data_IF_100516460273
#
_entry.id   IF_100516460273
#
_cell.length_a   1.000
_cell.length_b   1.000
_cell.length_c   1.000
_cell.angle_alpha   90.00
_cell.angle_beta   90.00
_cell.angle_gamma   90.00
#
_symmetry.space_group_name_H-M   'P 1'
#
loop_
_entity.id
_entity.type
_entity.pdbx_description
1 polymer ?
#
# COMPACT_ATOMS: atom_id res chain seq x y z
N UNK A 1 48.90 -2.37 11.74
CA UNK A 1 47.80 -1.94 11.56
C UNK A 1 47.45 -0.77 13.24
N UNK A 2 47.58 0.29 13.59
CA UNK A 2 47.24 1.02 14.90
C UNK A 2 46.06 0.48 15.55
N UNK A 3 45.90 0.62 17.08
CA UNK A 3 44.60 0.28 17.58
C UNK A 3 43.43 0.80 16.73
N UNK A 4 43.39 2.14 16.02
CA UNK A 4 42.48 2.84 16.13
C UNK A 4 41.98 2.62 14.57
N UNK A 5 42.37 2.19 13.39
CA UNK A 5 42.35 1.54 12.22
C UNK A 5 41.64 0.64 12.58
N UNK A 6 41.83 -0.24 13.44
CA UNK A 6 41.10 -1.70 13.89
C UNK A 6 39.51 -1.59 14.27
N UNK A 7 39.41 -0.41 14.70
CA UNK A 7 38.69 0.35 15.47
C UNK A 7 37.29 0.65 14.03
N UNK A 8 37.89 1.23 13.19
CA UNK A 8 37.40 2.02 11.93
C UNK A 8 36.57 0.19 11.18
N UNK A 9 37.43 -0.62 10.81
CA UNK A 9 37.19 -2.06 9.84
C UNK A 9 36.38 -2.20 11.15
N UNK A 10 36.14 -2.51 12.16
CA UNK A 10 35.09 -3.32 12.91
C UNK A 10 33.96 -2.51 12.79
N UNK A 11 33.92 -0.92 12.57
CA UNK A 11 32.61 -0.45 12.46
C UNK A 11 31.93 -0.23 11.60
N UNK A 12 32.92 -0.61 10.03
CA UNK A 12 31.89 -0.55 9.03
C UNK A 12 31.62 -2.76 8.61
N UNK A 13 32.21 -3.28 9.58
CA UNK A 13 31.68 -4.75 9.84
C UNK A 13 30.80 -5.09 10.10
N UNK A 14 30.51 -4.31 11.64
CA UNK A 14 29.53 -4.40 12.78
C UNK A 14 28.00 -3.82 11.37
N UNK A 15 28.49 -2.88 11.02
CA UNK A 15 27.25 -2.10 10.35
C UNK A 15 26.63 -2.95 8.99
N UNK A 16 27.89 -3.85 8.42
CA UNK A 16 27.26 -4.53 7.29
C UNK A 16 26.47 -5.80 8.17
N UNK A 17 26.85 -5.85 9.51
CA UNK A 17 26.25 -7.54 10.24
C UNK A 17 24.78 -6.78 10.22
N UNK A 18 24.57 -5.43 10.40
CA UNK A 18 23.44 -4.51 10.68
C UNK A 18 23.56 -4.47 12.66
N UNK A 19 24.61 -4.26 13.08
CA UNK A 19 24.93 -4.50 14.81
C UNK A 19 25.02 -2.70 14.69
N UNK A 20 23.59 -1.92 14.26
CA UNK A 20 23.97 -0.77 13.97
C UNK A 20 24.82 0.26 15.37
N UNK A 21 24.05 -0.31 16.91
CA UNK A 21 24.77 0.62 17.82
C UNK A 21 25.83 0.21 18.04
N UNK A 22 26.46 -0.84 17.90
CA UNK A 22 28.09 -1.01 18.23
C UNK A 22 29.08 -1.02 17.02
N UNK A 23 28.44 -0.69 16.05
CA UNK A 23 29.20 0.21 15.40
C UNK A 23 29.19 1.65 15.37
N UNK A 24 28.55 2.49 15.83
CA UNK A 24 28.37 3.77 16.71
C UNK A 24 28.92 3.74 17.57
N UNK A 25 29.43 2.24 18.56
CA UNK A 25 30.41 2.77 19.77
C UNK A 25 31.38 2.19 18.87
N UNK A 26 32.02 2.28 18.04
CA UNK A 26 33.47 1.51 17.61
C UNK A 26 33.72 2.69 16.40
N UNK A 27 32.79 3.43 15.89
CA UNK A 27 33.11 4.84 14.77
C UNK A 27 33.58 5.90 16.12
N UNK A 28 32.58 6.11 17.22
CA UNK A 28 32.91 7.17 18.39
C UNK A 28 34.19 6.43 18.66
N UNK A 29 34.76 5.51 19.10
CA UNK A 29 36.38 5.01 19.91
C UNK A 29 37.29 5.44 18.93
N UNK A 30 37.00 5.42 17.49
CA UNK A 30 37.92 5.48 16.45
C UNK A 30 38.51 7.25 16.52
N UNK A 31 36.91 7.76 16.32
CA UNK A 31 37.17 9.56 16.34
C UNK A 31 37.66 10.28 17.55
N UNK A 32 37.80 9.64 18.72
CA UNK A 32 38.74 9.60 19.79
C UNK A 32 39.90 9.59 19.59
N UNK A 33 40.40 8.76 18.87
CA UNK A 33 42.22 9.23 17.81
C UNK A 33 42.37 10.06 16.92
N UNK A 34 41.00 9.80 16.00
CA UNK A 34 40.95 10.80 14.92
C UNK A 34 40.07 11.58 14.87
N UNK A 35 40.02 12.33 15.04
CA UNK A 35 38.61 13.16 15.35
C UNK A 35 38.32 14.01 14.03
N UNK A 36 39.13 14.19 13.24
CA UNK A 36 39.36 14.65 11.55
C UNK A 36 39.70 13.80 10.65
N UNK A 37 39.18 12.65 10.78
CA UNK A 37 39.67 11.78 9.86
C UNK A 37 37.74 11.71 9.10
N UNK A 38 37.94 12.10 7.99
CA UNK A 38 37.01 12.32 6.77
C UNK A 38 36.11 10.44 6.62
N UNK A 39 36.65 9.57 6.87
CA UNK A 39 35.83 8.08 6.67
C UNK A 39 35.44 8.12 7.99
N UNK A 40 36.43 8.12 9.26
CA UNK A 40 35.26 8.09 10.74
C UNK A 40 33.99 8.46 10.82
N UNK A 41 33.81 10.34 10.18
CA UNK A 41 33.05 10.98 10.15
C UNK A 41 32.03 10.22 9.55
N UNK A 42 32.19 10.64 8.38
CA UNK A 42 31.25 9.85 7.60
C UNK A 42 30.55 8.15 7.93
N UNK A 43 31.13 7.25 8.05
CA UNK A 43 30.51 5.80 8.74
C UNK A 43 29.74 5.91 10.02
N UNK A 44 30.12 6.86 10.97
CA UNK A 44 29.68 7.68 12.14
C UNK A 44 28.39 8.09 11.57
N UNK A 45 28.10 8.85 10.21
CA UNK A 45 26.78 9.50 9.92
C UNK A 45 26.01 8.75 9.40
N UNK A 46 26.61 7.76 8.67
CA UNK A 46 25.64 6.43 8.06
C UNK A 46 25.22 5.45 9.18
N UNK A 47 25.96 5.66 10.33
CA UNK A 47 25.53 4.77 11.33
C UNK A 47 24.31 5.27 12.14
N UNK A 48 24.58 6.44 12.20
CA UNK A 48 23.34 7.53 13.32
C UNK A 48 21.80 7.37 11.83
N UNK A 49 21.97 7.72 10.94
CA UNK A 49 21.45 7.49 10.00
C UNK A 49 20.53 6.13 10.26
N UNK A 50 21.05 5.07 10.00
CA UNK A 50 20.45 3.88 10.19
C UNK A 50 19.65 3.82 11.05
N UNK A 51 20.56 4.21 12.17
CA UNK A 51 19.70 4.60 13.56
C UNK A 51 17.97 4.83 14.14
N UNK A 52 18.36 6.10 13.04
CA UNK A 52 17.17 7.50 13.18
C UNK A 52 17.86 8.64 14.00
N UNK A 53 18.77 8.77 14.31
CA UNK A 53 19.53 9.55 15.15
C UNK A 53 19.77 10.90 14.10
N UNK A 54 18.73 11.64 13.05
CA UNK A 54 19.08 12.42 11.91
C UNK A 54 19.73 13.53 11.97
N UNK A 55 19.51 13.99 13.65
CA UNK A 55 20.06 15.26 14.01
C UNK A 55 21.68 14.93 14.21
N UNK A 56 21.92 14.06 14.45
CA UNK A 56 23.59 13.57 14.88
C UNK A 56 24.12 13.10 13.88
N UNK A 57 23.32 12.35 12.65
CA UNK A 57 23.66 11.69 11.34
C UNK A 57 24.44 14.05 10.30
N UNK A 58 23.19 14.25 10.58
CA UNK A 58 23.41 15.48 9.51
C UNK A 58 24.22 16.34 9.95
N UNK A 59 25.23 16.54 11.46
CA UNK A 59 26.06 17.28 11.84
C UNK A 59 27.19 16.15 12.03
N UNK A 60 27.59 14.70 11.42
CA UNK A 60 28.82 14.27 11.04
C UNK A 60 28.99 14.65 9.01
N UNK A 61 27.84 14.43 8.93
CA UNK A 61 27.99 14.59 7.17
C UNK A 61 28.30 16.87 7.01
N UNK A 62 27.93 17.67 7.79
CA UNK A 62 28.32 18.54 7.88
C UNK A 62 29.67 18.70 7.99
N UNK A 63 30.11 17.77 9.04
CA UNK A 63 31.77 17.99 9.49
C UNK A 63 32.50 17.16 8.14
N UNK A 64 31.86 16.27 7.52
CA UNK A 64 32.79 15.47 6.29
C UNK A 64 32.85 16.87 5.17
N UNK A 65 32.07 17.76 5.06
CA UNK A 65 32.04 18.75 4.49
C UNK A 65 33.18 19.76 4.95
N UNK A 66 32.89 20.46 6.13
CA UNK A 66 34.15 21.28 6.91
C UNK A 66 35.24 20.67 6.62
N UNK A 67 35.78 19.18 6.83
CA UNK A 67 37.07 18.78 6.36
C UNK A 67 37.55 18.55 5.29
N UNK A 68 36.69 18.02 4.06
CA UNK A 68 36.67 18.03 2.86
C UNK A 68 35.28 18.60 2.02
N UNK A 69 35.38 19.59 1.46
CA UNK A 69 34.32 20.77 1.03
C UNK A 69 33.96 19.32 -0.72
N UNK A 70 34.85 19.06 -1.50
CA UNK A 70 34.43 17.94 -2.57
C UNK A 70 34.67 16.77 -2.50
N UNK A 71 33.82 16.70 -1.17
CA UNK A 71 33.91 14.74 -1.20
C UNK A 71 32.25 14.51 -1.17
N UNK A 72 31.51 14.14 -2.09
CA UNK A 72 30.37 14.09 -2.84
C UNK A 72 29.38 13.49 -1.96
N UNK A 73 30.32 12.34 -0.74
CA UNK A 73 29.58 11.56 0.49
C UNK A 73 28.94 12.69 1.27
N UNK A 74 29.32 13.89 1.85
CA UNK A 74 28.91 14.72 2.59
C UNK A 74 27.79 15.10 1.97
N UNK A 75 27.51 15.58 1.06
CA UNK A 75 26.08 15.99 0.56
C UNK A 75 24.98 15.01 0.63
N UNK A 76 25.63 13.63 0.16
CA UNK A 76 24.61 12.47 -0.44
C UNK A 76 23.88 12.29 0.74
N UNK A 77 25.09 12.56 2.10
CA UNK A 77 24.34 12.04 3.81
C UNK A 77 23.58 13.04 3.97
N UNK A 78 23.70 14.15 3.58
CA UNK A 78 22.93 15.21 4.04
C UNK A 78 21.43 15.28 3.55
N UNK A 79 21.83 14.66 2.24
CA UNK A 79 20.38 14.86 1.55
C UNK A 79 19.64 13.59 1.96
N UNK A 80 20.21 12.49 2.00
CA UNK A 80 19.60 10.92 2.67
C UNK A 80 18.67 11.45 4.06
N UNK A 81 19.37 12.68 4.97
CA UNK A 81 19.26 13.04 6.25
C UNK A 81 17.43 13.89 5.62
N UNK A 82 17.60 14.76 4.76
CA UNK A 82 16.69 15.68 4.03
C UNK A 82 15.29 14.74 3.86
N UNK A 83 15.68 14.11 3.08
CA UNK A 83 15.05 12.47 2.52
C UNK A 83 14.06 12.28 3.42
N UNK A 84 14.41 11.69 4.82
CA UNK A 84 14.26 11.32 5.47
C UNK A 84 13.01 11.84 6.69
N UNK A 85 13.26 13.16 6.67
CA UNK A 85 12.54 14.31 7.28
C UNK A 85 11.26 14.92 6.22
N UNK A 86 11.14 14.29 5.07
CA UNK A 86 10.32 14.85 4.05
C UNK A 86 10.45 15.94 3.22
N UNK A 87 11.25 16.53 3.74
CA UNK A 87 12.16 18.09 3.49
C UNK A 87 12.96 17.77 1.52
N UNK A 88 12.16 17.18 1.02
CA UNK A 88 12.39 17.12 -0.69
C UNK A 88 12.93 18.10 -1.40
N UNK A 89 12.81 19.65 -1.27
CA UNK A 89 13.80 20.73 -1.83
C UNK A 89 14.68 20.89 -1.51
N UNK A 90 15.19 20.27 -0.07
CA UNK A 90 16.87 20.32 0.32
C UNK A 90 17.43 19.20 -0.08
N UNK A 91 16.75 17.87 -0.07
CA UNK A 91 16.89 17.09 -0.69
C UNK A 91 17.71 17.04 -1.89
N UNK A 92 17.02 17.48 -2.59
CA UNK A 92 16.84 17.43 -4.35
C UNK A 92 18.19 18.84 -4.44
N UNK A 93 18.42 19.39 -3.92
CA UNK A 93 19.21 20.48 -3.16
C UNK A 93 20.81 19.93 -2.79
N UNK A 94 20.85 19.31 -2.21
CA UNK A 94 22.15 18.44 -1.65
C UNK A 94 22.32 17.24 -2.55
N UNK A 95 21.35 16.32 -3.22
CA UNK A 95 21.74 15.57 -4.46
C UNK A 95 22.43 16.22 -6.06
N UNK A 96 21.95 17.64 -6.40
CA UNK A 96 22.65 18.18 -6.89
C UNK A 96 24.33 18.84 -6.61
N UNK A 97 24.26 19.01 -5.54
CA UNK A 97 25.17 19.50 -5.07
C UNK A 97 26.66 18.45 -5.13
N UNK A 98 26.12 17.10 -4.89
CA UNK A 98 26.66 15.62 -4.81
C UNK A 98 27.20 16.09 -6.38
N UNK A 99 26.45 15.13 -6.96
CA UNK A 99 26.59 15.41 -8.81
C UNK A 99 27.28 16.62 -9.49
N UNK A 100 27.66 17.60 -8.82
CA UNK A 100 28.59 18.56 -9.05
C UNK A 100 30.45 18.07 -8.88
N UNK A 101 30.01 17.25 -7.93
CA UNK A 101 31.57 16.51 -7.59
C UNK A 101 31.69 15.21 -8.74
N UNK A 102 30.32 14.54 -7.96
CA UNK A 102 30.18 13.04 -8.87
C UNK A 102 29.41 12.92 -9.91
N UNK A 103 29.30 13.36 -11.40
CA UNK A 103 28.26 13.23 -12.46
C UNK A 103 27.98 12.67 -13.18
N UNK A 104 28.49 11.90 -12.99
CA UNK A 104 28.23 10.47 -13.79
C UNK A 104 28.04 9.52 -12.75
N UNK A 105 27.55 9.34 -11.06
CA UNK A 105 26.93 8.62 -10.63
C UNK A 105 25.65 8.40 -10.70
N UNK A 106 25.35 6.61 -11.37
CA UNK A 106 23.73 6.69 -11.46
C UNK A 106 23.37 6.49 -10.03
N UNK A 107 23.83 6.25 -8.75
CA UNK A 107 22.73 6.30 -7.30
C UNK A 107 22.01 7.52 -6.94
N UNK A 108 23.16 8.68 -7.34
CA UNK A 108 22.61 9.84 -7.20
C UNK A 108 21.90 10.60 -7.75
N UNK A 109 21.87 9.83 -8.93
CA UNK A 109 20.78 10.30 -10.04
C UNK A 109 19.47 9.82 -9.89
N UNK A 110 19.47 8.54 -9.59
CA UNK A 110 18.68 7.87 -9.17
C UNK A 110 17.58 8.51 -7.79
N UNK A 111 18.61 9.29 -6.70
CA UNK A 111 17.65 9.20 -5.77
C UNK A 111 17.35 10.76 -5.84
N UNK A 112 18.01 11.55 -6.59
CA UNK A 112 17.81 12.78 -7.89
C UNK A 112 16.48 12.66 -7.82
N UNK A 113 16.13 12.06 -8.79
CA UNK A 113 14.94 11.56 -9.73
C UNK A 113 13.67 11.21 -8.60
N UNK A 114 13.92 10.40 -7.72
CA UNK A 114 13.22 10.28 -6.14
C UNK A 114 12.64 11.61 -5.65
N UNK A 115 13.54 12.26 -5.35
CA UNK A 115 13.51 13.91 -4.76
C UNK A 115 12.40 14.72 -5.87
N UNK A 116 13.06 14.69 -6.76
CA UNK A 116 11.90 15.26 -7.39
C UNK A 116 10.49 14.90 -8.18
N UNK A 117 10.49 13.36 -7.96
CA UNK A 117 9.07 12.61 -7.85
C UNK A 117 8.10 13.22 -6.65
N UNK A 118 8.93 13.52 -5.27
CA UNK A 118 7.70 13.82 -4.44
C UNK A 118 7.70 15.41 -4.12
N UNK A 119 8.56 16.12 -4.96
CA UNK A 119 8.10 17.61 -5.43
C UNK A 119 6.95 17.67 -5.96
N UNK A 120 6.95 16.60 -6.77
CA UNK A 120 6.09 17.41 -8.66
C UNK A 120 6.32 17.80 -9.24
N UNK A 121 8.27 17.23 -9.43
CA UNK A 121 8.54 18.02 -10.69
C UNK A 121 8.80 16.63 -11.31
N UNK A 122 7.85 16.19 -12.36
CA UNK A 122 7.96 14.93 -13.05
C UNK A 122 9.10 14.50 -13.99
N UNK A 123 8.58 15.49 -14.67
CA UNK A 123 9.76 15.93 -15.47
C UNK A 123 10.87 15.85 -15.63
N UNK A 124 11.74 16.69 -14.35
CA UNK A 124 12.65 16.28 -13.77
C UNK A 124 13.66 15.10 -13.62
N UNK A 125 12.54 14.18 -12.64
CA UNK A 125 12.43 13.15 -12.12
C UNK A 125 12.58 12.18 -13.35
N UNK A 126 12.11 12.17 -14.55
CA UNK A 126 11.94 11.61 -15.42
C UNK A 126 14.03 11.67 -16.12
N UNK A 127 14.17 12.72 -16.69
CA UNK A 127 15.27 12.87 -16.75
C UNK A 127 16.43 12.42 -15.78
N UNK A 128 16.22 12.47 -15.12
CA UNK A 128 17.01 11.99 -13.59
C UNK A 128 17.43 10.52 -13.99
N UNK A 129 16.33 9.81 -14.12
CA UNK A 129 16.02 8.07 -14.43
C UNK A 129 16.96 7.76 -15.48
N UNK A 130 16.84 8.41 -16.51
CA UNK A 130 16.93 8.19 -17.93
C UNK A 130 18.19 8.53 -17.95
N UNK A 131 19.11 9.34 -17.25
CA UNK A 131 20.56 9.41 -17.42
C UNK A 131 20.99 8.38 -16.33
N UNK A 132 20.44 8.08 -15.19
CA UNK A 132 21.02 7.37 -14.08
C UNK A 132 21.02 5.33 -15.23
N UNK A 133 19.72 5.61 -16.09
CA UNK A 133 19.73 4.31 -17.01
C UNK A 133 21.39 4.19 -17.96
N UNK A 134 21.12 5.56 -19.14
CA UNK A 134 22.25 5.73 -19.66
C UNK A 134 23.60 5.38 -19.10
N UNK A 135 24.33 5.53 -17.94
CA UNK A 135 25.24 5.33 -17.22
C UNK A 135 25.15 4.05 -16.84
N UNK A 136 24.19 3.51 -16.44
CA UNK A 136 24.26 1.73 -15.81
C UNK A 136 23.05 1.73 -16.30
N UNK A 137 23.28 0.78 -17.71
CA UNK A 137 22.09 0.20 -17.77
C UNK A 137 21.43 -1.08 -16.97
N UNK A 138 22.43 -1.46 -16.09
CA UNK A 138 21.95 -2.44 -15.58
C UNK A 138 21.59 -2.36 -13.79
N UNK A 139 21.27 -1.31 -13.80
CA UNK A 139 20.76 -0.49 -12.42
C UNK A 139 19.50 -0.46 -12.11
N UNK A 140 18.85 -1.37 -11.37
CA UNK A 140 17.27 -1.88 -12.30
C UNK A 140 16.49 -0.65 -11.18
N UNK A 141 17.01 -0.22 -10.10
CA UNK A 141 16.36 0.91 -9.54
C UNK A 141 15.57 2.51 -9.87
N UNK A 142 16.65 2.40 -11.19
CA UNK A 142 16.35 4.29 -11.90
C UNK A 142 15.20 3.44 -12.99
N UNK A 143 14.74 1.89 -13.82
CA UNK A 143 14.16 1.52 -14.47
C UNK A 143 12.13 1.47 -13.63
N UNK A 144 12.45 0.64 -11.98
CA UNK A 144 11.36 0.71 -11.65
C UNK A 144 10.75 1.94 -11.32
N UNK A 145 11.51 2.90 -10.61
CA UNK A 145 10.68 4.43 -9.81
C UNK A 145 10.40 5.17 -11.61
N UNK A 146 10.89 5.15 -12.77
CA UNK A 146 10.58 5.31 -13.57
C UNK A 146 9.32 4.90 -14.36
N UNK A 147 9.23 3.34 -14.28
CA UNK A 147 8.04 3.11 -14.05
C UNK A 147 6.92 2.93 -13.61
N UNK A 148 7.31 3.41 -12.28
CA UNK A 148 6.14 4.02 -10.90
C UNK A 148 5.45 5.26 -11.76
N UNK A 149 6.32 6.38 -11.81
CA UNK A 149 5.91 7.57 -12.61
C UNK A 149 4.99 7.52 -13.82
N UNK A 150 5.75 6.76 -14.59
CA UNK A 150 5.11 6.19 -15.80
C UNK A 150 3.70 5.76 -15.68
N UNK A 151 3.22 4.96 -14.88
CA UNK A 151 2.32 4.31 -14.45
C UNK A 151 1.43 5.17 -13.66
N UNK A 152 1.67 6.27 -13.29
CA UNK A 152 0.75 7.33 -12.21
C UNK A 152 0.52 7.83 -13.49
N UNK A 153 0.97 8.28 -14.32
CA UNK A 153 0.33 9.00 -16.02
C UNK A 153 -0.35 8.34 -16.89
N UNK A 154 -0.62 6.96 -16.40
CA UNK A 154 -1.06 6.37 -17.25
C UNK A 154 -0.58 5.65 -18.56
N UNK A 155 0.79 5.78 -18.89
CA UNK A 155 1.54 5.29 -19.68
C UNK A 155 1.96 4.09 -19.40
N UNK A 156 1.29 3.13 -19.35
CA UNK A 156 1.02 1.48 -18.76
C UNK A 156 2.10 0.78 -19.65
N UNK A 157 1.86 1.12 -20.63
CA UNK A 157 2.97 0.16 -21.80
C UNK A 157 4.46 0.12 -21.37
N UNK A 158 4.86 1.70 -21.17
CA UNK A 158 6.22 1.83 -21.46
C UNK A 158 6.65 1.81 -19.91
N UNK A 159 5.58 1.61 -18.88
CA UNK A 159 5.71 1.26 -17.45
C UNK A 159 6.04 -0.25 -17.34
N UNK A 160 5.27 -0.87 -18.34
CA UNK A 160 5.82 -2.30 -18.42
C UNK A 160 6.75 -2.79 -18.92
N UNK A 161 7.17 -2.26 -20.17
CA UNK A 161 8.78 -2.40 -20.55
C UNK A 161 9.86 -2.29 -19.50
N UNK A 162 10.00 -0.71 -18.80
CA UNK A 162 10.73 -1.05 -18.25
C UNK A 162 10.58 -1.75 -16.35
N UNK A 163 9.39 -2.44 -15.85
CA UNK A 163 9.15 -3.23 -14.96
C UNK A 163 9.91 -4.83 -15.49
N UNK A 164 9.60 -4.77 -16.58
CA UNK A 164 10.05 -6.37 -17.41
C UNK A 164 11.78 -6.00 -17.44
N UNK A 165 12.63 -5.34 -17.81
CA UNK A 165 13.63 -4.77 -17.50
C UNK A 165 14.21 -5.29 -16.13
N UNK A 166 13.48 -4.36 -15.02
CA UNK A 166 14.02 -4.36 -13.68
C UNK A 166 13.98 -5.96 -13.19
N UNK A 167 12.74 -7.03 -13.79
CA UNK A 167 12.55 -8.31 -13.45
C UNK A 167 13.66 -8.59 -13.73
N UNK A 168 13.95 -8.92 -14.53
CA UNK A 168 15.46 -9.27 -15.53
C UNK A 168 16.78 -8.96 -14.99
N UNK A 169 16.70 -7.55 -14.52
CA UNK A 169 18.16 -7.66 -13.30
C UNK A 169 18.08 -7.77 -12.09
N UNK A 170 16.84 -8.08 -11.28
CA UNK A 170 16.74 -8.79 -9.92
C UNK A 170 16.64 -10.22 -9.79
N UNK A 171 16.88 -10.76 -10.98
CA UNK A 171 16.91 -12.59 -10.95
C UNK A 171 17.98 -12.70 -9.89
N UNK A 172 17.32 -14.05 -8.91
CA UNK A 172 18.12 -13.98 -7.97
C UNK A 172 18.14 -13.18 -6.37
N UNK A 173 17.54 -11.91 -6.40
CA UNK A 173 17.44 -10.86 -5.65
C UNK A 173 15.67 -10.87 -4.94
N UNK A 174 15.31 -11.90 -4.27
CA UNK A 174 14.18 -12.45 -4.32
C UNK A 174 13.08 -11.31 -3.78
N UNK A 175 13.61 -10.27 -2.78
CA UNK A 175 12.98 -9.16 -2.24
C UNK A 175 12.67 -7.67 -3.07
N UNK A 176 13.85 -7.91 -3.83
CA UNK A 176 13.18 -6.98 -5.22
C UNK A 176 12.80 -7.08 -6.10
N UNK A 177 12.76 -8.73 -6.40
CA UNK A 177 11.72 -9.11 -7.62
C UNK A 177 10.42 -8.99 -7.16
N UNK A 178 10.21 -9.19 -5.92
CA UNK A 178 9.07 -9.09 -5.10
C UNK A 178 7.87 -8.08 -5.17
N UNK A 179 8.91 -7.08 -5.22
CA UNK A 179 8.56 -5.35 -4.93
C UNK A 179 8.42 -5.19 -6.66
N UNK A 180 9.17 -4.98 -7.77
CA UNK A 180 8.77 -5.26 -8.99
C UNK A 180 7.78 -5.84 -9.29
N UNK A 181 7.42 -7.40 -9.27
CA UNK A 181 5.88 -7.81 -9.79
C UNK A 181 4.94 -7.20 -8.69
N UNK A 182 4.85 -6.92 -7.20
CA UNK A 182 3.85 -6.18 -7.09
C UNK A 182 3.42 -5.00 -7.95
N UNK A 183 4.59 -4.09 -8.10
CA UNK A 183 4.23 -3.03 -9.00
C UNK A 183 3.54 -3.36 -10.44
N UNK A 184 4.19 -4.20 -11.35
CA UNK A 184 3.54 -4.98 -12.29
C UNK A 184 2.16 -5.49 -12.36
N UNK A 185 1.87 -6.65 -11.22
CA UNK A 185 0.83 -6.66 -10.60
C UNK A 185 -0.45 -5.89 -10.78
N UNK A 186 0.10 -4.91 -10.00
CA UNK A 186 -1.26 -3.56 -9.55
C UNK A 186 -1.51 -2.74 -11.01
N UNK A 187 -0.11 -3.00 -11.64
CA UNK A 187 -0.57 -1.85 -13.21
C UNK A 187 -1.47 -2.61 -14.12
N UNK A 188 -1.54 -4.24 -14.07
CA UNK A 188 -2.60 -5.07 -14.95
C UNK A 188 -4.17 -4.71 -14.49
N UNK A 189 -3.61 -4.96 -12.59
CA UNK A 189 -5.23 -4.40 -12.12
C UNK A 189 -5.93 -3.08 -12.39
N UNK A 190 -5.20 -2.38 -12.40
CA UNK A 190 -5.59 -0.76 -13.34
C UNK A 190 -6.00 -1.26 -14.99
N UNK A 191 -5.06 -1.79 -15.45
CA UNK A 191 -5.84 -1.83 -16.96
C UNK A 191 -7.19 -2.76 -16.70
N UNK A 192 -7.57 -3.57 -15.86
CA UNK A 192 -8.24 -4.52 -15.71
C UNK A 192 -7.92 -5.72 -16.90
N UNK A 193 -6.75 -5.95 -17.30
CA UNK A 193 -6.00 -7.92 -17.02
C UNK A 193 -5.97 -8.42 -16.39
N UNK A 194 -6.89 -8.76 -15.69
CA UNK A 194 -7.05 -9.37 -14.51
C UNK A 194 -6.22 -10.90 -15.11
N UNK A 195 -6.76 -11.53 -15.77
CA UNK A 195 -5.82 -12.69 -16.41
C UNK A 195 -3.70 -12.61 -16.03
N UNK A 196 -3.58 -11.56 -16.68
CA UNK A 196 -2.13 -11.16 -16.37
C UNK A 196 -1.98 -10.57 -14.88
N UNK A 197 -2.56 -10.14 -14.19
CA UNK A 197 -2.37 -9.28 -12.75
C UNK A 197 -2.38 -11.31 -11.91
N UNK A 198 -2.83 -12.17 -12.08
CA UNK A 198 -3.33 -13.44 -11.57
C UNK A 198 -2.02 -14.34 -11.86
N UNK A 199 -1.09 -13.96 -13.56
CA UNK A 199 -0.05 -14.71 -13.72
C UNK A 199 0.88 -14.48 -13.03
N UNK A 200 0.83 -12.83 -13.07
CA UNK A 200 1.89 -12.09 -12.17
C UNK A 200 1.75 -12.43 -10.41
N UNK A 201 0.52 -12.11 -9.58
CA UNK A 201 0.61 -12.73 -8.89
C UNK A 201 1.28 -14.19 -8.40
N UNK A 202 0.96 -15.27 -9.08
CA UNK A 202 1.36 -16.47 -9.28
C UNK A 202 2.74 -16.84 -9.54
N UNK A 203 3.66 -15.93 -9.90
CA UNK A 203 5.00 -15.58 -9.72
C UNK A 203 5.59 -15.45 -8.58
N UNK A 204 4.77 -14.10 -7.91
CA UNK A 204 4.92 -14.00 -6.69
C UNK A 204 5.13 -15.24 -5.61
N UNK A 205 3.88 -16.15 -5.89
CA UNK A 205 3.63 -17.31 -5.11
C UNK A 205 4.48 -18.48 -5.13
N UNK A 206 5.09 -18.26 -6.66
CA UNK A 206 6.58 -19.37 -6.61
C UNK A 206 8.11 -18.79 -6.24
N UNK A 207 7.71 -17.53 -5.84
CA UNK A 207 8.56 -16.94 -5.03
C UNK A 207 8.79 -16.88 -3.42
N UNK A 208 7.65 -16.99 -2.98
CA UNK A 208 7.17 -17.18 -1.82
C UNK A 208 5.91 -17.87 -1.34
N UNK A 209 5.04 -19.00 -1.40
CA UNK A 209 4.18 -19.71 -1.06
C UNK A 209 3.54 -18.68 0.10
N UNK A 210 3.61 -18.38 0.81
CA UNK A 210 3.33 -17.84 2.01
C UNK A 210 3.37 -16.46 2.00
N UNK A 211 3.35 -16.11 0.90
CA UNK A 211 3.16 -14.32 0.31
C UNK A 211 1.37 -14.09 0.88
N UNK A 212 1.08 -13.81 2.44
CA UNK A 212 0.16 -13.10 2.14
C UNK A 212 -0.97 -12.01 1.81
N UNK A 213 0.05 -11.27 0.56
CA UNK A 213 -0.36 -9.79 -0.18
C UNK A 213 -1.17 -10.77 -0.83
N UNK A 214 -0.18 -11.61 -1.93
CA UNK A 214 -0.19 -12.23 -3.13
C UNK A 214 -1.50 -13.08 -3.35
N UNK A 215 -1.69 -14.16 -2.09
CA UNK A 215 -3.11 -14.52 -2.00
C UNK A 215 -4.01 -14.20 -1.75
N UNK A 216 -4.28 -12.69 -0.81
CA UNK A 216 -5.05 -11.56 -1.00
C UNK A 216 -5.53 -11.39 -1.95
N UNK A 217 -4.65 -10.45 -2.90
CA UNK A 217 -5.34 -10.07 -3.84
C UNK A 217 -5.66 -11.15 -5.15
N UNK A 218 -5.03 -12.52 -5.03
CA UNK A 218 -5.79 -13.64 -6.12
C UNK A 218 -7.25 -13.84 -5.25
N UNK A 219 -7.15 -13.80 -4.23
CA UNK A 219 -8.82 -14.13 -3.42
C UNK A 219 -9.43 -13.33 -4.17
N UNK A 220 -9.40 -11.86 -3.93
CA UNK A 220 -10.02 -10.23 -4.46
C UNK A 220 -10.65 -10.79 -6.04
N UNK A 221 -9.30 -11.00 -6.56
CA UNK A 221 -9.88 -11.18 -8.29
C UNK A 221 -10.30 -12.31 -8.44
N UNK A 222 -10.73 -13.55 -8.19
CA UNK A 222 -11.38 -14.34 -8.03
C UNK A 222 -13.12 -14.35 -7.50
N UNK A 223 -13.17 -13.34 -6.48
CA UNK A 223 -13.98 -12.58 -6.04
C UNK A 223 -14.93 -12.04 -6.98
N UNK A 224 -14.49 -11.31 -7.65
CA UNK A 224 -14.64 -10.38 -8.65
C UNK A 224 -15.41 -10.94 -9.88
N UNK A 225 -14.46 -11.78 -10.22
CA UNK A 225 -15.01 -12.83 -11.15
C UNK A 225 -15.89 -13.53 -11.19
N UNK A 226 -16.43 -13.93 -10.11
CA UNK A 226 -17.53 -15.05 -9.38
C UNK A 226 -16.72 -16.11 -9.20
N UNK A 227 -15.62 -16.05 -9.41
CA UNK A 227 -15.03 -18.05 -9.06
C UNK A 227 -14.66 -18.03 -7.47
N UNK A 228 -16.25 -18.11 -6.86
CA UNK A 228 -16.36 -17.66 -5.34
C UNK A 228 -15.45 -18.93 -4.84
N UNK A 229 -15.53 -20.60 -5.02
CA UNK A 229 -14.76 -21.58 -4.66
C UNK A 229 -13.32 -21.33 -4.37
N UNK A 230 -12.49 -20.69 -5.95
CA UNK A 230 -11.44 -20.35 -5.81
C UNK A 230 -10.77 -19.39 -4.84
N UNK A 231 -11.22 -17.95 -4.73
CA UNK A 231 -11.41 -17.39 -3.60
C UNK A 231 -11.63 -17.44 -2.15
N UNK A 232 -12.34 -18.17 -1.89
CA UNK A 232 -12.62 -18.92 0.09
C UNK A 232 -11.81 -19.58 -0.34
N UNK A 233 -10.95 -20.25 -1.04
CA UNK A 233 -9.32 -21.10 -1.22
C UNK A 233 -8.32 -20.21 -0.57
N UNK A 234 -7.88 -19.25 -1.62
CA UNK A 234 -7.22 -18.38 -1.16
C UNK A 234 -7.12 -17.54 0.35
N UNK A 235 -8.52 -17.29 0.85
CA UNK A 235 -8.18 -16.60 2.18
C UNK A 235 -8.34 -17.43 2.77
N UNK A 236 -8.59 -18.80 2.92
CA UNK A 236 -8.24 -20.17 3.78
C UNK A 236 -6.85 -20.26 4.12
N UNK A 237 -5.96 -19.89 3.00
CA UNK A 237 -4.23 -19.92 2.89
C UNK A 237 -4.37 -18.82 4.14
N UNK A 238 -4.61 -17.56 3.53
CA UNK A 238 -4.13 -16.11 4.47
C UNK A 238 -4.60 -16.63 5.91
N UNK A 239 -6.31 -17.13 6.36
CA UNK A 239 -6.15 -17.23 7.77
C UNK A 239 -5.65 -17.87 8.34
N UNK A 240 -5.28 -19.04 7.80
CA UNK A 240 -3.98 -20.05 8.15
C UNK A 240 -2.69 -19.55 8.67
N UNK A 241 -2.64 -18.43 8.05
CA UNK A 241 -1.14 -17.88 7.74
C UNK A 241 -0.87 -16.85 8.68
N UNK A 242 -2.25 -16.06 8.92
CA UNK A 242 -2.57 -14.68 10.08
C UNK A 242 -3.96 -15.14 10.38
N UNK A 243 -4.45 -15.77 11.58
CA UNK A 243 -5.52 -15.84 11.97
C UNK A 243 -6.41 -14.59 12.74
N UNK A 244 -5.54 -13.29 12.77
CA UNK A 244 -6.33 -12.46 13.34
C UNK A 244 -6.42 -11.27 12.25
N UNK A 245 -6.25 -11.43 10.50
CA UNK A 245 -6.93 -11.05 9.39
C UNK A 245 -8.21 -10.68 9.52
N UNK A 246 -8.39 -9.84 10.28
CA UNK A 246 -10.44 -9.63 9.66
C UNK A 246 -10.49 -9.57 8.69
N UNK A 247 -10.18 -8.87 7.70
CA UNK A 247 -10.39 -8.64 6.04
C UNK A 247 -10.62 -10.36 5.42
N UNK A 248 -9.59 -11.47 5.81
CA UNK A 248 -9.43 -12.51 5.30
C UNK A 248 -10.83 -13.17 5.74
N UNK A 249 -11.50 -12.95 6.59
CA UNK A 249 -12.40 -13.92 7.09
C UNK A 249 -14.03 -12.66 6.24
N UNK A 250 -13.86 -11.78 6.72
CA UNK A 250 -14.94 -10.84 5.70
C UNK A 250 -15.15 -11.76 4.23
N UNK A 251 -13.83 -11.42 3.09
CA UNK A 251 -14.00 -11.74 2.39
C UNK A 251 -14.51 -13.53 1.75
N UNK A 252 -13.73 -13.86 2.79
CA UNK A 252 -14.28 -15.74 3.10
C UNK A 252 -15.81 -16.01 3.22
N UNK A 253 -16.33 -14.95 4.32
CA UNK A 253 -17.71 -15.25 4.40
C UNK A 253 -18.43 -14.76 3.25
N UNK A 254 -17.89 -13.58 2.57
CA UNK A 254 -18.84 -13.10 1.78
C UNK A 254 -18.96 -13.56 0.16
N UNK A 255 -17.98 -14.75 -0.60
CA UNK A 255 -17.55 -15.56 -0.47
C UNK A 255 -19.09 -17.11 -0.68
N UNK A 256 -18.77 -16.91 0.65
CA UNK A 256 -19.69 -18.15 1.33
C UNK A 256 -21.22 -17.90 0.69
N UNK A 257 -21.44 -16.52 1.45
CA UNK A 257 -22.47 -15.98 0.98
C UNK A 257 -23.37 -15.79 -0.37
N UNK A 258 -22.20 -15.65 -1.29
CA UNK A 258 -22.53 -15.61 -2.79
C UNK A 258 -22.83 -16.86 -2.92
N UNK A 259 -22.61 -17.85 -2.66
CA UNK A 259 -22.27 -19.52 -2.91
C UNK A 259 -23.65 -19.90 -2.29
N UNK A 260 -24.46 -19.07 -1.54
CA UNK A 260 -25.74 -19.98 -0.83
C UNK A 260 -25.52 -20.57 0.24
N UNK A 261 -24.47 -20.01 1.11
CA UNK A 261 -23.85 -21.07 2.69
C UNK A 261 -23.87 -20.06 3.18
N UNK A 262 -25.07 -19.57 3.54
CA UNK A 262 -25.62 -18.65 4.85
C UNK A 262 -25.15 -18.93 6.05
N UNK A 263 -25.14 -20.33 6.81
CA UNK A 263 -25.22 -20.75 8.03
C UNK A 263 -23.50 -20.32 8.08
N UNK A 264 -22.33 -20.42 6.99
CA UNK A 264 -20.91 -20.26 7.04
C UNK A 264 -20.31 -19.06 6.81
N UNK A 265 -21.31 -18.32 6.22
CA UNK A 265 -21.07 -17.09 6.11
C UNK A 265 -21.33 -16.26 7.40
N UNK A 266 -22.12 -16.81 8.15
CA UNK A 266 -22.39 -15.79 9.79
C UNK A 266 -21.24 -16.32 10.46
N UNK A 267 -20.39 -17.59 10.59
CA UNK A 267 -19.24 -18.09 11.20
C UNK A 267 -18.61 -17.08 11.07
N UNK A 268 -18.16 -17.13 9.82
CA UNK A 268 -16.78 -15.98 8.85
C UNK A 268 -16.75 -14.79 9.44
N UNK A 269 -18.40 -14.12 9.14
CA UNK A 269 -18.28 -12.87 9.65
C UNK A 269 -18.30 -12.30 10.93
N UNK A 270 -18.89 -13.52 12.12
CA UNK A 270 -18.87 -13.71 13.38
C UNK A 270 -17.53 -13.44 13.79
N UNK A 271 -16.10 -14.47 13.00
CA UNK A 271 -14.71 -14.88 13.28
C UNK A 271 -14.47 -13.04 13.34
N UNK A 272 -14.82 -12.87 11.91
CA UNK A 272 -14.36 -10.88 11.66
C UNK A 272 -14.58 -9.92 12.61
N UNK A 273 -16.05 -10.11 12.82
CA UNK A 273 -16.49 -9.35 14.00
C UNK A 273 -15.70 -9.18 15.48
N UNK A 274 -15.46 -10.70 15.72
CA UNK A 274 -14.59 -11.06 17.33
C UNK A 274 -13.32 -10.26 17.19
N UNK A 275 -12.59 -10.44 15.95
CA UNK A 275 -11.31 -9.42 15.37
C UNK A 275 -11.14 -8.22 15.73
N UNK A 276 -12.12 -7.53 14.73
CA UNK A 276 -12.90 -6.41 14.77
C UNK A 276 -14.23 -5.98 14.82
N UNK A 277 -14.86 -5.51 16.39
CA UNK A 277 -15.66 -5.41 16.22
C UNK A 277 -16.61 -4.11 15.21
N UNK A 278 -15.52 -3.42 15.09
CA UNK A 278 -16.10 -2.15 14.04
C UNK A 278 -15.83 -2.23 12.97
N UNK A 279 -15.66 -3.53 12.04
CA UNK A 279 -15.64 -3.65 10.49
C UNK A 279 -17.32 -3.10 10.33
N UNK A 280 -17.38 -2.14 9.44
CA UNK A 280 -18.72 -1.37 8.87
C UNK A 280 -19.05 -2.76 7.72
N UNK A 281 -18.12 -3.40 6.91
CA UNK A 281 -18.72 -4.27 6.08
C UNK A 281 -18.92 -5.34 6.80
N UNK A 282 -18.31 -6.01 7.68
CA UNK A 282 -18.32 -7.25 8.34
C UNK A 282 -20.20 -7.12 9.37
N UNK A 283 -20.38 -6.20 10.30
CA UNK A 283 -21.91 -5.46 10.24
C UNK A 283 -22.65 -5.62 9.47
N UNK A 284 -22.83 -5.02 7.71
CA UNK A 284 -23.36 -4.94 7.03
C UNK A 284 -24.06 -6.31 6.71
N UNK A 285 -22.61 -6.80 5.89
CA UNK A 285 -23.24 -8.15 5.37
C UNK A 285 -23.58 -9.25 6.35
N UNK A 286 -23.31 -9.40 7.69
CA UNK A 286 -23.90 -10.42 8.22
C UNK A 286 -25.41 -9.68 8.76
N UNK A 287 -25.60 -8.27 8.86
CA UNK A 287 -26.99 -7.78 8.88
C UNK A 287 -28.07 -8.75 7.74
N UNK A 288 -27.20 -8.21 6.25
CA UNK A 288 -28.06 -8.92 5.29
C UNK A 288 -28.34 -10.38 5.28
N UNK A 289 -27.33 -11.33 5.57
CA UNK A 289 -27.33 -12.84 6.12
C UNK A 289 -28.44 -13.30 6.71
N UNK A 290 -28.78 -12.38 8.17
CA UNK A 290 -29.58 -12.74 9.02
C UNK A 290 -31.08 -12.33 8.39
N UNK A 291 -31.45 -10.85 7.35
CA UNK A 291 -32.28 -10.91 7.02
C UNK A 291 -32.93 -11.25 5.85
N UNK A 292 -31.87 -12.32 5.47
CA UNK A 292 -31.92 -13.64 4.33
C UNK A 292 -32.99 -14.50 5.24
N UNK A 293 -32.42 -14.98 6.48
CA UNK A 293 -32.66 -16.03 7.29
C UNK A 293 -33.76 -15.24 8.11
N UNK A 294 -34.75 -14.37 7.69
CA UNK A 294 -35.58 -14.01 8.22
C UNK A 294 -35.74 -13.36 9.97
N UNK A 295 -34.63 -13.20 10.09
CA UNK A 295 -33.84 -12.66 11.51
C UNK A 295 -33.84 -10.96 11.38
N UNK A 296 -35.35 -10.12 11.34
CA UNK A 296 -35.44 -8.74 10.95
C UNK A 296 -34.86 -8.21 12.21
N UNK A 297 -35.03 -8.73 13.55
CA UNK A 297 -34.65 -7.70 14.95
C UNK A 297 -33.12 -7.74 14.79
N UNK A 298 -32.39 -9.02 14.35
CA UNK A 298 -31.26 -8.92 14.77
C UNK A 298 -29.95 -8.19 14.00
N UNK A 299 -30.90 -8.07 12.45
CA UNK A 299 -30.43 -7.48 11.01
C UNK A 299 -30.52 -5.70 11.66
N UNK A 300 -31.82 -5.65 12.37
CA UNK A 300 -31.63 -4.40 11.91
C UNK A 300 -30.83 -3.27 13.30
N UNK A 301 -30.29 -4.34 14.44
CA UNK A 301 -29.58 -4.06 15.25
C UNK A 301 -27.81 -3.83 14.52
N UNK A 302 -27.73 -4.59 13.63
CA UNK A 302 -25.82 -4.86 13.12
C UNK A 302 -26.14 -3.70 12.04
N UNK A 303 -27.45 -3.20 11.59
CA UNK A 303 -27.03 -1.69 10.31
C UNK A 303 -26.87 -1.10 10.83
N UNK A 304 -27.93 -0.37 12.16
CA UNK A 304 -27.48 0.37 12.74
C UNK A 304 -25.94 0.78 13.38
N UNK A 305 -25.82 -0.64 14.04
CA UNK A 305 -24.01 -0.35 14.61
C UNK A 305 -23.41 -0.05 13.48
N UNK A 306 -23.12 -0.68 12.02
CA UNK A 306 -22.65 -0.35 11.19
C UNK A 306 -22.73 0.96 10.42
N UNK A 307 -23.64 1.70 10.97
CA UNK A 307 -23.91 3.25 10.39
C UNK A 307 -23.44 4.23 11.43
N UNK A 308 -23.38 3.31 13.17
CA UNK A 308 -22.82 4.48 14.18
C UNK A 308 -20.78 4.14 14.27
N UNK A 309 -20.89 3.06 12.98
CA UNK A 309 -19.07 3.49 12.68
C UNK A 309 -18.95 4.21 11.46
N UNK A 310 -19.53 4.02 11.06
CA UNK A 310 -19.40 4.52 9.51
C UNK A 310 -20.90 5.52 8.84
N UNK A 311 -21.18 6.45 9.63
CA UNK A 311 -22.35 7.25 8.76
C UNK A 311 -22.29 8.03 7.53
N UNK A 312 -21.15 7.29 6.75
CA UNK A 312 -21.16 8.12 4.98
C UNK A 312 -21.10 6.65 4.57
N UNK A 313 -21.45 4.71 4.85
CA UNK A 313 -21.65 3.99 4.93
C UNK A 313 -23.22 4.18 4.03
N UNK A 314 -23.07 3.81 2.81
CA UNK A 314 -24.62 3.78 1.91
C UNK A 314 -25.11 2.48 2.26
N UNK A 315 -25.08 1.36 2.47
CA UNK A 315 -25.35 -0.09 2.06
C UNK A 315 -25.92 -0.39 3.40
N UNK A 316 -25.70 0.34 4.48
CA UNK A 316 -26.80 -0.30 5.92
C UNK A 316 -27.71 0.82 5.87
N UNK A 317 -27.90 1.72 5.14
CA UNK A 317 -29.18 2.63 5.37
C UNK A 317 -30.09 2.10 4.23
N UNK A 318 -29.61 1.40 2.96
CA UNK A 318 -30.44 0.90 1.65
C UNK A 318 -30.98 -0.29 2.51
N UNK A 319 -30.07 -1.52 3.33
CA UNK A 319 -30.64 -2.24 4.24
C UNK A 319 -31.62 -2.43 4.79
N UNK A 320 -31.39 -0.92 5.85
CA UNK A 320 -32.70 -0.51 7.01
C UNK A 320 -34.13 -0.14 6.05
N UNK A 321 -34.24 0.15 4.60
CA UNK A 321 -34.92 0.39 4.41
C UNK A 321 -35.73 -0.71 3.15
N UNK A 322 -34.10 -1.61 2.77
CA UNK A 322 -35.41 -3.17 2.66
C UNK A 322 -36.06 -3.87 3.76
N UNK A 323 -35.32 -3.74 4.74
CA UNK A 323 -35.87 -4.14 6.05
C UNK A 323 -37.36 -3.72 6.30
N UNK A 324 -37.27 -2.61 6.51
CA UNK A 324 -38.62 -1.76 6.86
C UNK A 324 -39.77 -1.55 6.01
N UNK A 325 -39.58 -1.76 4.37
CA UNK A 325 -39.97 -1.97 3.41
C UNK A 325 -41.00 -3.70 3.81
N UNK A 326 -40.02 -4.87 4.09
CA UNK A 326 -40.55 -6.05 4.17
C UNK A 326 -41.67 -5.91 5.10
N UNK A 327 -41.05 -4.77 7.09
CA UNK A 327 -42.18 -4.88 7.94
C UNK A 327 -43.34 -3.76 7.92
N UNK A 328 -43.11 -3.18 6.76
CA UNK A 328 -44.35 -2.45 5.78
C UNK A 328 -44.26 -1.00 6.36
N UNK A 329 -43.57 -0.80 7.15
CA UNK A 329 -43.19 0.19 7.64
C UNK A 329 -42.37 1.58 6.15
N UNK A 330 -43.58 2.32 5.57
CA UNK A 330 -43.25 2.66 4.09
C UNK A 330 -42.40 4.24 4.34
N UNK A 331 -42.89 4.86 5.65
CA UNK A 331 -42.31 6.16 5.94
C UNK A 331 -41.00 6.23 5.96
N UNK A 332 -40.59 4.65 7.02
CA UNK A 332 -39.33 5.11 7.45
C UNK A 332 -38.24 4.28 6.26
N UNK A 333 -38.71 3.23 5.64
CA UNK A 333 -38.09 2.56 4.25
C UNK A 333 -37.68 4.07 3.56
N UNK A 334 -38.29 4.65 3.20
CA UNK A 334 -38.61 5.75 1.78
C UNK A 334 -37.29 7.07 2.83
N UNK A 335 -37.49 7.63 4.32
CA UNK A 335 -36.51 8.36 4.19
C UNK A 335 -34.92 7.42 4.73
N UNK A 336 -34.83 6.24 4.87
CA UNK A 336 -33.75 5.44 4.80
C UNK A 336 -33.15 5.34 3.22
N UNK A 337 -33.77 4.79 2.31
CA UNK A 337 -33.52 5.13 1.00
C UNK A 337 -33.16 6.33 0.56
N UNK A 338 -33.67 7.22 0.75
CA UNK A 338 -33.35 8.52 0.64
C UNK A 338 -31.99 9.05 1.05
N UNK A 339 -31.56 8.41 2.20
CA UNK A 339 -30.08 8.71 3.29
C UNK A 339 -29.01 7.98 2.62
N UNK A 340 -29.68 6.33 2.00
CA UNK A 340 -28.96 5.60 0.93
C UNK A 340 -28.48 6.26 -0.47
N UNK A 341 -29.23 6.72 -1.11
CA UNK A 341 -29.06 7.69 -2.45
C UNK A 341 -28.31 8.67 -2.68
N UNK A 342 -28.62 9.73 -1.51
CA UNK A 342 -28.01 10.84 -1.09
C UNK A 342 -26.48 10.31 -0.89
N UNK A 343 -26.24 9.53 -0.31
CA UNK A 343 -24.47 9.19 -0.12
C UNK A 343 -24.32 8.06 -1.37
N UNK A 344 -24.79 7.62 -1.74
CA UNK A 344 -24.55 6.81 -2.81
C UNK A 344 -25.68 6.64 -4.27
N UNK A 345 -25.52 7.76 -5.15
CA UNK A 345 -26.62 7.47 -6.39
C UNK A 345 -26.64 6.51 -7.39
N UNK A 346 -25.43 5.62 -7.02
CA UNK A 346 -25.55 4.79 -8.23
C UNK A 346 -26.79 3.33 -7.87
N UNK A 347 -26.85 3.59 -6.80
CA UNK A 347 -28.04 2.69 -5.89
C UNK A 347 -29.34 2.58 -6.46
N UNK A 348 -29.47 3.91 -7.26
CA UNK A 348 -30.69 3.85 -7.75
C UNK A 348 -31.29 2.87 -8.84
N UNK A 349 -30.31 1.94 -9.60
CA UNK A 349 -30.45 0.99 -10.18
C UNK A 349 -31.08 -0.07 -9.42
N UNK A 350 -30.00 -0.39 -8.84
CA UNK A 350 -30.25 -1.80 -7.38
C UNK A 350 -32.13 -1.47 -7.23
N UNK A 351 -31.77 -0.31 -6.46
CA UNK A 351 -33.50 0.40 -5.84
C UNK A 351 -34.67 0.13 -6.93
N UNK A 352 -34.34 0.66 -8.17
CA UNK A 352 -35.42 0.07 -9.12
C UNK A 352 -36.41 -1.10 -9.37
N UNK A 353 -34.93 -2.48 -9.04
CA UNK A 353 -35.54 -3.67 -9.07
C UNK A 353 -35.55 -4.54 -8.22
N UNK A 354 -35.27 -4.06 -6.86
CA UNK A 354 -35.08 -4.99 -5.57
C UNK A 354 -36.28 -5.47 -5.14
N UNK A 355 -36.84 -6.41 -4.81
CA UNK A 355 -38.11 -7.54 -4.56
C UNK A 355 -38.11 -6.65 -3.23
N UNK A 356 -37.41 -6.54 -2.05
CA UNK A 356 -37.37 -5.94 -1.07
C UNK A 356 -38.17 -4.87 -0.98
N UNK A 357 -37.98 -3.86 -1.86
CA UNK A 357 -38.89 -2.90 -1.96
C UNK A 357 -39.63 -2.32 -2.81
N UNK A 358 -40.84 -3.39 -3.27
CA UNK A 358 -41.75 -3.60 -3.72
C UNK A 358 -42.88 -2.95 -2.87
N UNK A 359 -42.92 -2.89 -1.76
CA UNK A 359 -44.13 -2.75 -0.99
C UNK A 359 -44.11 -0.91 -1.46
N UNK A 360 -42.80 -0.14 -1.38
CA UNK A 360 -42.96 1.10 -1.62
C UNK A 360 -42.52 1.42 -3.01
N UNK A 361 -42.21 0.69 -4.20
CA UNK A 361 -42.11 0.94 -5.25
C UNK A 361 -42.99 1.60 -5.75
N UNK A 362 -44.41 1.68 -5.65
CA UNK A 362 -45.52 2.13 -6.24
C UNK A 362 -45.93 3.36 -5.59
N UNK A 363 -45.44 3.67 -4.90
CA UNK A 363 -45.70 5.31 -4.43
C UNK A 363 -45.64 6.08 -5.33
N UNK A 364 -45.94 7.31 -5.29
CA UNK A 364 -45.26 8.41 -5.69
C UNK A 364 -43.68 9.26 -4.80
N UNK A 365 -43.78 8.84 -3.89
CA UNK A 365 -42.38 9.25 -3.28
C UNK A 365 -40.96 8.90 -3.30
N UNK A 366 -41.55 7.37 -3.52
CA UNK A 366 -40.25 6.63 -3.95
C UNK A 366 -39.85 7.24 -5.79
N UNK A 367 -40.56 6.99 -6.58
CA UNK A 367 -40.62 7.60 -8.33
C UNK A 367 -39.79 9.07 -7.63
N UNK A 368 -40.36 9.49 -7.09
CA UNK A 368 -39.55 11.71 -6.72
C UNK A 368 -37.72 11.05 -6.83
N UNK A 369 -38.17 9.94 -5.84
CA UNK A 369 -36.46 9.77 -5.26
C UNK A 369 -35.59 9.01 -6.13
N UNK A 370 -36.03 8.18 -7.44
CA UNK A 370 -35.49 7.76 -7.87
C UNK A 370 -34.81 8.74 -9.41
N UNK A 371 -36.09 9.99 -9.69
CA UNK A 371 -36.23 10.55 -10.55
C UNK A 371 -35.16 11.91 -9.88
N UNK A 372 -34.85 11.94 -8.89
CA UNK A 372 -33.99 13.74 -8.24
C UNK A 372 -32.85 13.34 -8.61
N UNK A 373 -32.22 14.83 -9.30
CA UNK A 373 -30.87 14.88 -9.88
C UNK A 373 -29.93 15.43 -9.10
N UNK A 374 -30.76 15.43 -7.49
CA UNK A 374 -29.84 15.96 -6.10
C UNK A 374 -29.68 14.70 -5.28
N UNK A 375 -30.07 13.44 -5.73
CA UNK A 375 -29.74 12.15 -5.21
C UNK A 375 -28.73 11.34 -5.40
#
# INVERSE_FOLDING_TARGET
MSEGYRLLEQGERLLAENRVEEAIERFRRYLDYYPDDVEGQYHLGIALYEKGELDEAALRFQRVHELDPEDPRAYDGLALVTMERGDFFWAAHYYREALKRDPDNPDLLNELGIAYHELGEDDKAMQAYERAIELDPNFGYPYYNRARLLAEKGEYAEAIEDLEVAISLYKGEKDKLTDVLFELAGIYEEMLDDEKAVEVYGEILMLDLENVEALSSLGSIHLDRGDYEKAAAYFDQVIKLDPENDNAYLEKGYALGCMGKLDKELEYLDRCLSINPGNKYALSNKGAALMEQGRLEEAEELFRRAIDVDPQYSWPYYNLACLLALRGDRDASLRYLKRALELDPSLKADAARDACLDKVRRTDAFRRLLEDKNT
#
